data_IF_854385105037
#
_entry.id   IF_854385105037
#
_cell.length_a   1.000
_cell.length_b   1.000
_cell.length_c   1.000
_cell.angle_alpha   90.00
_cell.angle_beta   90.00
_cell.angle_gamma   90.00
#
_symmetry.space_group_name_H-M   'P 1'
#
loop_
_entity.id
_entity.type
_entity.pdbx_description
1 polymer ?
#
# COMPACT_ATOMS: atom_id res chain seq x y z
N UNK A 1 -43.23 -14.77 8.33
CA UNK A 1 -43.27 -15.07 7.25
C UNK A 1 -43.83 -15.22 5.77
N UNK A 2 -43.57 -14.74 4.69
CA UNK A 2 -44.35 -14.31 3.35
C UNK A 2 -44.61 -12.95 3.56
N UNK A 3 -43.25 -12.44 2.48
CA UNK A 3 -42.88 -11.44 1.92
C UNK A 3 -43.97 -11.16 0.29
N UNK A 4 -44.63 -10.69 0.50
CA UNK A 4 -45.18 -9.43 -1.02
C UNK A 4 -45.21 -8.48 -1.41
N UNK A 5 -44.11 -9.02 -2.48
CA UNK A 5 -43.64 -7.52 -3.36
C UNK A 5 -43.64 -7.86 -5.06
N UNK A 6 -44.81 -7.40 -5.13
CA UNK A 6 -45.09 -7.10 -6.53
C UNK A 6 -44.52 -7.02 -7.72
N UNK A 7 -44.35 -7.43 -8.82
CA UNK A 7 -43.89 -7.13 -10.33
C UNK A 7 -43.94 -5.46 -10.34
N UNK A 8 -43.25 -4.64 -10.82
CA UNK A 8 -43.33 -3.38 -11.27
C UNK A 8 -42.77 -3.45 -12.82
N UNK A 9 -43.64 -3.40 -13.76
CA UNK A 9 -43.78 -2.90 -14.99
C UNK A 9 -42.28 -1.99 -15.43
N UNK A 10 -41.49 -3.05 -16.67
CA UNK A 10 -40.30 -2.16 -17.27
C UNK A 10 -41.14 -1.37 -18.82
N UNK A 11 -41.21 -0.12 -18.61
CA UNK A 11 -41.53 0.74 -19.43
C UNK A 11 -40.26 1.47 -20.28
N UNK A 12 -39.28 1.88 -21.14
CA UNK A 12 -39.20 2.33 -22.34
C UNK A 12 -38.39 3.62 -21.94
N UNK A 13 -36.74 3.39 -21.61
CA UNK A 13 -36.37 4.91 -21.69
C UNK A 13 -34.61 4.41 -21.51
N UNK A 14 -34.26 4.85 -23.25
CA UNK A 14 -32.75 5.62 -23.56
C UNK A 14 -31.73 4.77 -23.42
N UNK A 15 -31.26 4.44 -25.01
CA UNK A 15 -29.75 4.36 -25.14
C UNK A 15 -28.60 3.77 -24.68
N UNK A 16 -28.76 2.12 -25.70
CA UNK A 16 -27.44 1.71 -26.43
C UNK A 16 -27.04 1.52 -24.69
N UNK A 17 -26.58 0.32 -24.57
CA UNK A 17 -25.49 -0.30 -23.66
C UNK A 17 -24.43 0.07 -23.75
N UNK A 18 -23.72 1.05 -23.21
CA UNK A 18 -22.29 1.08 -22.64
C UNK A 18 -21.52 -0.42 -22.22
N UNK A 19 -20.86 -0.81 -22.91
CA UNK A 19 -20.09 -2.17 -22.63
C UNK A 19 -19.40 -1.54 -21.23
N UNK A 20 -19.89 -2.48 -20.20
CA UNK A 20 -19.68 -3.20 -19.06
C UNK A 20 -18.20 -4.19 -19.08
N UNK A 21 -17.11 -3.27 -19.00
CA UNK A 21 -16.37 -4.46 -19.21
C UNK A 21 -16.04 -4.81 -17.26
N UNK A 22 -16.56 -5.30 -16.58
CA UNK A 22 -16.65 -5.75 -15.62
C UNK A 22 -15.80 -6.50 -14.96
N UNK A 23 -14.62 -6.48 -15.07
CA UNK A 23 -13.45 -6.99 -14.63
C UNK A 23 -12.79 -6.64 -13.32
N UNK A 24 -12.53 -5.27 -13.55
CA UNK A 24 -11.68 -4.14 -12.43
C UNK A 24 -12.36 -4.09 -11.14
N UNK A 25 -13.75 -4.29 -11.07
CA UNK A 25 -14.43 -3.16 -9.99
C UNK A 25 -14.33 -3.94 -8.81
N UNK A 26 -14.04 -5.14 -8.43
CA UNK A 26 -14.16 -6.34 -7.57
C UNK A 26 -12.30 -6.29 -6.47
N UNK A 27 -11.66 -5.84 -7.58
CA UNK A 27 -10.67 -5.87 -6.63
C UNK A 27 -10.35 -3.85 -5.80
N UNK A 28 -10.95 -3.10 -6.19
CA UNK A 28 -11.06 -1.84 -5.61
C UNK A 28 -11.25 -1.87 -4.85
N UNK A 29 -12.67 -2.55 -4.27
CA UNK A 29 -13.23 -2.74 -2.93
C UNK A 29 -12.76 -3.17 -2.28
N UNK A 30 -12.19 -3.97 -2.27
CA UNK A 30 -11.32 -5.16 -1.63
C UNK A 30 -10.48 -4.52 -0.59
N UNK A 31 -9.33 -3.65 -1.79
CA UNK A 31 -8.70 -2.69 -0.57
C UNK A 31 -8.99 -1.76 0.15
N UNK A 32 -10.17 -1.07 -0.40
CA UNK A 32 -10.72 0.21 0.37
C UNK A 32 -11.23 -0.63 1.71
N UNK A 33 -11.62 -1.98 1.81
CA UNK A 33 -12.27 -2.56 2.85
C UNK A 33 -11.03 -3.24 4.04
N UNK A 34 -9.84 -3.28 3.46
CA UNK A 34 -8.72 -3.92 3.83
C UNK A 34 -8.57 -2.46 4.99
N UNK A 35 -8.21 -1.57 3.88
CA UNK A 35 -7.21 -0.31 4.07
C UNK A 35 -8.12 0.89 5.30
N UNK A 36 -9.89 0.33 5.27
CA UNK A 36 -10.45 0.80 6.46
C UNK A 36 -10.11 -0.10 7.92
N UNK A 37 -10.32 -1.59 7.80
CA UNK A 37 -10.42 -1.95 8.95
C UNK A 37 -9.15 -2.97 9.27
N UNK A 38 -7.84 -2.64 8.69
CA UNK A 38 -6.48 -4.10 9.01
C UNK A 38 -5.29 -2.65 8.40
N UNK A 39 -5.64 -0.92 8.62
CA UNK A 39 -4.35 -0.65 8.13
C UNK A 39 -3.28 -0.30 9.14
N UNK A 40 -1.61 0.01 9.07
CA UNK A 40 -1.03 0.19 9.81
C UNK A 40 -0.49 1.84 9.07
N UNK A 41 -0.02 2.80 10.34
CA UNK A 41 0.44 3.96 10.28
C UNK A 41 2.26 3.80 10.09
N UNK A 42 2.58 4.32 8.72
CA UNK A 42 3.60 4.76 9.01
C UNK A 42 4.23 6.03 8.26
N UNK A 43 5.91 6.30 8.52
CA UNK A 43 6.13 7.48 7.71
C UNK A 43 7.60 7.09 6.56
N UNK A 44 7.63 8.34 6.15
CA UNK A 44 8.80 7.81 4.70
C UNK A 44 9.98 8.67 5.42
N UNK A 45 11.03 7.98 6.13
CA UNK A 45 11.61 8.48 6.91
C UNK A 45 13.04 8.65 6.35
N UNK A 46 13.63 7.75 4.89
CA UNK A 46 14.62 8.30 4.03
C UNK A 46 13.97 7.44 2.33
N UNK A 47 14.50 8.71 1.61
CA UNK A 47 13.98 8.55 -0.06
C UNK A 47 15.15 8.40 -0.14
N UNK A 48 16.24 7.02 -0.33
CA UNK A 48 17.46 6.60 -1.16
C UNK A 48 17.17 6.70 -2.95
N UNK A 49 18.10 6.19 -3.29
CA UNK A 49 18.08 6.16 -4.58
C UNK A 49 17.51 4.85 -5.26
N UNK A 50 16.73 4.95 -6.58
CA UNK A 50 16.24 3.78 -6.88
C UNK A 50 15.41 2.98 -6.14
N UNK A 51 14.04 3.89 -5.52
CA UNK A 51 13.17 3.67 -3.99
C UNK A 51 13.63 2.47 -3.16
N UNK A 52 14.90 2.54 -2.95
CA UNK A 52 15.49 2.20 -1.60
C UNK A 52 15.10 2.87 -0.46
N UNK A 53 13.91 2.99 -0.29
CA UNK A 53 13.14 4.15 1.30
C UNK A 53 13.32 3.20 2.35
N UNK A 54 13.20 4.02 3.07
CA UNK A 54 12.73 3.02 4.76
C UNK A 54 11.68 3.96 5.33
N UNK A 55 10.79 3.16 5.90
CA UNK A 55 9.50 3.68 6.05
C UNK A 55 9.64 3.22 7.89
N UNK A 56 9.53 4.50 8.80
CA UNK A 56 8.58 3.94 9.89
C UNK A 56 7.66 3.21 10.38
N UNK A 57 7.45 2.49 10.91
CA UNK A 57 6.54 1.78 11.75
C UNK A 57 6.22 2.73 12.77
N UNK A 58 5.01 3.60 12.94
CA UNK A 58 4.16 4.20 13.75
C UNK A 58 2.78 3.45 14.55
N UNK A 59 2.35 2.87 13.95
CA UNK A 59 0.82 1.99 14.64
C UNK A 59 1.79 1.30 15.99
N UNK A 60 1.10 1.24 17.07
CA UNK A 60 1.33 0.72 18.13
C UNK A 60 0.85 -0.99 18.19
N UNK A 61 1.66 -1.26 18.73
CA UNK A 61 1.06 -2.78 18.27
C UNK A 61 1.02 -3.30 17.19
N UNK A 62 1.75 -2.48 16.00
CA UNK A 62 2.25 -4.17 15.48
C UNK A 62 3.19 -5.09 15.32
N UNK A 63 2.86 -6.12 15.05
CA UNK A 63 4.25 -7.31 15.22
C UNK A 63 5.65 -6.82 14.75
N UNK A 64 6.64 -6.99 15.90
CA UNK A 64 7.61 -6.41 16.37
C UNK A 64 8.71 -7.74 14.32
N UNK A 65 8.05 -8.77 14.35
CA UNK A 65 8.27 -8.97 13.06
C UNK A 65 8.58 -8.32 11.54
N UNK A 66 7.67 -7.84 11.63
CA UNK A 66 7.42 -6.55 10.49
C UNK A 66 8.78 -5.89 10.22
N UNK A 67 9.34 -5.40 11.64
CA UNK A 67 10.63 -4.13 11.56
C UNK A 67 11.63 -4.43 12.75
N UNK A 68 12.52 -3.86 11.76
CA UNK A 68 14.00 -3.56 12.82
C UNK A 68 13.91 -2.39 14.12
N UNK A 69 14.06 -2.22 15.18
CA UNK A 69 13.77 -1.72 16.16
C UNK A 69 14.65 -0.58 16.19
N UNK A 70 15.81 -0.59 15.74
CA UNK A 70 16.67 -0.05 15.38
C UNK A 70 17.44 -0.57 14.43
N UNK A 71 17.66 0.29 13.58
CA UNK A 71 18.44 0.52 12.13
C UNK A 71 19.84 1.64 11.73
N UNK A 72 21.18 1.19 11.39
CA UNK A 72 21.53 1.95 11.24
C UNK A 72 22.16 2.40 10.03
N UNK A 73 22.02 3.41 9.37
CA UNK A 73 22.50 3.48 7.99
C UNK A 73 24.03 3.76 7.91
N UNK A 74 24.93 2.79 7.23
CA UNK A 74 26.15 2.48 7.14
C UNK A 74 26.77 4.05 6.64
N UNK A 75 26.31 4.21 5.76
CA UNK A 75 26.63 5.45 4.88
C UNK A 75 27.07 6.88 5.75
N UNK A 76 25.65 7.33 6.29
CA UNK A 76 25.69 8.24 7.49
C UNK A 76 25.33 8.20 8.97
N UNK A 77 26.21 6.57 9.12
CA UNK A 77 25.96 6.92 10.54
C UNK A 77 24.64 7.14 11.22
N UNK A 78 23.46 7.38 10.79
CA UNK A 78 22.01 7.96 11.28
C UNK A 78 21.74 6.72 12.03
N UNK A 79 20.86 6.82 13.17
CA UNK A 79 19.83 5.37 13.46
C UNK A 79 18.28 5.90 13.35
N UNK A 80 17.52 4.73 12.86
CA UNK A 80 16.48 5.11 12.35
C UNK A 80 15.41 4.17 13.84
N UNK A 81 14.38 4.35 14.40
CA UNK A 81 13.97 3.54 14.95
C UNK A 81 12.42 2.35 14.63
N UNK A 82 12.08 1.95 14.75
CA UNK A 82 10.95 1.27 14.59
C UNK A 82 10.72 0.69 12.36
N UNK A 83 11.90 0.56 12.46
CA UNK A 83 11.73 0.77 10.68
C UNK A 83 12.17 -0.65 9.77
N UNK A 84 11.12 -0.49 8.73
CA UNK A 84 11.51 -1.55 7.40
C UNK A 84 11.55 -1.01 6.27
N UNK A 85 12.87 -1.58 5.06
CA UNK A 85 12.52 -1.00 3.59
C UNK A 85 11.60 -1.38 2.93
N UNK A 86 11.04 -1.20 2.13
CA UNK A 86 10.18 -0.47 0.97
C UNK A 86 10.66 -2.06 -0.03
N UNK A 87 9.82 -3.34 0.05
CA UNK A 87 9.57 -4.15 -0.74
C UNK A 87 8.53 -3.88 -2.27
N UNK A 88 7.43 -3.49 -2.07
CA UNK A 88 6.96 -3.18 -3.13
C UNK A 88 7.23 -1.54 -3.98
N UNK A 89 8.46 -1.82 -4.92
CA UNK A 89 8.83 -0.65 -5.12
C UNK A 89 7.81 0.14 -6.40
N UNK A 90 7.64 -1.13 -7.17
CA UNK A 90 6.47 -0.81 -8.64
C UNK A 90 5.57 0.45 -8.04
N UNK A 91 4.64 0.14 -6.94
CA UNK A 91 3.12 0.38 -6.80
C UNK A 91 3.45 1.73 -5.82
N UNK A 92 4.47 2.10 -4.98
CA UNK A 92 4.27 3.31 -4.42
C UNK A 92 4.07 4.69 -4.77
N UNK A 93 3.63 5.30 -4.33
CA UNK A 93 3.17 6.44 -4.54
C UNK A 93 4.56 7.78 -5.37
N UNK A 94 4.71 7.96 -5.88
CA UNK A 94 5.55 8.80 -6.50
C UNK A 94 5.17 10.41 -5.85
N UNK A 95 4.14 10.50 -5.07
CA UNK A 95 3.69 12.37 -4.66
C UNK A 95 4.15 12.19 -3.18
N UNK A 96 4.63 11.00 -2.07
CA UNK A 96 4.99 10.68 -1.02
C UNK A 96 6.34 11.46 -1.18
N UNK A 97 7.02 11.62 0.05
CA UNK A 97 7.94 12.55 0.42
C UNK A 97 8.59 12.28 1.69
N UNK A 98 9.87 12.51 1.79
CA UNK A 98 10.55 12.21 3.28
C UNK A 98 9.67 13.25 4.21
N UNK A 99 9.20 12.42 5.33
CA UNK A 99 8.85 13.52 6.33
C UNK A 99 7.11 13.24 6.56
N UNK A 100 6.27 12.55 5.02
CA UNK A 100 5.11 12.61 5.37
C UNK A 100 4.85 10.75 5.74
N UNK A 101 3.73 11.36 6.52
CA UNK A 101 2.74 9.99 6.89
C UNK A 101 1.56 9.43 6.46
N UNK A 102 1.44 8.25 5.86
CA UNK A 102 0.15 7.66 5.37
C UNK A 102 -0.23 6.12 6.19
N UNK A 103 -0.96 5.96 5.73
CA UNK A 103 -1.80 4.49 5.98
C UNK A 103 -1.33 3.09 4.79
N UNK A 104 -0.89 1.60 5.24
CA UNK A 104 -0.71 1.41 4.33
C UNK A 104 -1.02 -0.34 4.50
N UNK A 105 -1.12 -1.13 4.05
CA UNK A 105 -1.57 -2.62 4.25
C UNK A 105 0.03 -3.72 3.90
N UNK A 106 0.22 -4.32 4.49
CA UNK A 106 1.32 -5.39 3.89
C UNK A 106 -0.12 -6.71 3.01
N UNK A 107 0.98 -6.59 1.99
CA UNK A 107 0.62 -7.31 0.79
C UNK A 107 2.01 -8.61 0.66
N UNK A 108 0.95 -10.06 0.03
CA UNK A 108 1.76 -11.15 -0.21
C UNK A 108 2.96 -11.65 -1.54
N UNK A 109 2.43 -10.18 -2.56
CA UNK A 109 3.35 -10.20 -3.83
C UNK A 109 2.60 -8.86 -4.25
N UNK A 110 3.36 -8.22 -4.92
CA UNK A 110 3.23 -7.55 -6.04
C UNK A 110 4.23 -8.06 -7.48
N UNK A 111 3.56 -7.86 -8.03
CA UNK A 111 4.87 -8.20 -9.46
C UNK A 111 6.07 -7.30 -9.96
N UNK A 112 7.08 -7.77 -9.65
CA UNK A 112 8.35 -6.89 -9.52
C UNK A 112 8.78 -6.78 -10.97
N UNK A 113 8.24 -6.63 -11.85
CA UNK A 113 8.72 -6.62 -13.45
C UNK A 113 8.98 -4.38 -13.71
N UNK A 114 8.94 -3.86 -12.85
CA UNK A 114 9.59 -2.85 -13.18
C UNK A 114 10.77 -2.59 -12.72
N UNK A 115 11.35 -1.40 -13.91
CA UNK A 115 12.37 -1.28 -14.46
C UNK A 115 13.27 -0.85 -13.01
N UNK A 116 14.25 -1.62 -12.04
CA UNK A 116 14.94 -1.34 -11.19
C UNK A 116 16.57 -1.39 -11.87
N UNK A 117 16.92 0.08 -11.31
CA UNK A 117 18.34 0.85 -11.19
C UNK A 117 18.85 0.22 -10.66
N UNK A 118 20.57 0.28 -11.67
CA UNK A 118 21.49 -0.64 -10.62
C UNK A 118 22.44 -0.24 -9.68
N UNK A 119 21.91 1.13 -9.35
CA UNK A 119 22.19 1.98 -7.93
C UNK A 119 21.59 1.37 -6.63
N UNK A 120 22.00 0.88 -5.41
CA UNK A 120 21.23 1.04 -4.60
C UNK A 120 22.01 2.29 -3.13
N UNK A 121 21.06 2.49 -2.25
CA UNK A 121 21.20 3.26 -1.01
C UNK A 121 21.01 1.80 -0.03
N UNK A 122 21.48 1.92 1.02
CA UNK A 122 21.07 1.14 2.15
C UNK A 122 19.97 0.97 2.54
N UNK A 123 19.53 0.17 3.21
CA UNK A 123 18.30 -0.49 3.53
C UNK A 123 18.07 -1.19 5.13
N UNK A 124 16.81 -0.98 6.13
CA UNK A 124 16.80 -2.32 6.87
C UNK A 124 17.02 -3.39 5.84
N UNK A 125 17.21 -4.92 6.64
CA UNK A 125 17.19 -5.97 6.09
C UNK A 125 15.56 -6.66 6.17
N UNK A 126 15.00 -6.09 6.87
CA UNK A 126 13.45 -6.72 6.98
C UNK A 126 12.70 -5.53 5.95
N UNK A 127 12.55 -6.43 5.03
CA UNK A 127 11.63 -5.68 3.64
C UNK A 127 10.24 -6.39 3.89
N UNK A 128 9.08 -4.90 3.30
CA UNK A 128 7.68 -5.51 3.13
C UNK A 128 7.07 -5.21 2.35
N UNK A 129 6.63 -5.61 1.31
CA UNK A 129 5.33 -5.18 0.30
C UNK A 129 4.08 -4.48 0.96
N UNK A 130 4.07 -3.46 0.54
CA UNK A 130 3.06 -2.57 1.20
C UNK A 130 1.94 -2.34 0.08
N UNK A 131 0.68 -2.24 -0.01
CA UNK A 131 -0.19 -1.06 -0.83
C UNK A 131 -0.50 -0.04 0.31
N UNK A 132 -0.36 1.52 -0.66
CA UNK A 132 -0.62 2.76 0.49
C UNK A 132 -2.84 2.81 -0.20
N UNK A 133 -3.03 2.83 0.92
CA UNK A 133 -4.19 3.16 1.28
C UNK A 133 -4.53 4.64 0.66
N UNK A 134 -5.83 5.02 0.08
CA UNK A 134 -5.49 6.39 -0.89
C UNK A 134 -5.44 8.14 0.33
N UNK A 135 -4.54 8.58 -0.18
CA UNK A 135 -4.33 9.67 0.14
C UNK A 135 -5.19 10.62 -0.52
#
# INVERSE_FOLDING_TARGET
>A
MNLIKRAITVLLGVALMVGINSCASLYQDDLSNVCRDQSYRGKLVLQGICMNYVIEMISNGADTSLYELVWTNELTNTEYANVFGLGSICDFPDSLREGDEFNFVVVDDMSDTCAVCEAYSPTPSRKLNIAVCEL
#
